data_IF_111537233084
#
_entry.id   IF_111537233084
#
_cell.length_a   1.000
_cell.length_b   1.000
_cell.length_c   1.000
_cell.angle_alpha   90.00
_cell.angle_beta   90.00
_cell.angle_gamma   90.00
#
_symmetry.space_group_name_H-M   'P 1'
#
loop_
_entity.id
_entity.type
_entity.pdbx_description
1 polymer ?
#
# COMPACT_ATOMS: atom_id res chain seq x y z
N UNK A 1 -11.88 -0.64 -12.91
CA UNK A 1 -10.90 -1.09 -13.74
C UNK A 1 -9.11 -0.97 -12.17
N UNK A 2 -8.72 -1.87 -12.04
CA UNK A 2 -6.97 -1.22 -11.57
C UNK A 2 -5.84 -0.62 -12.63
N UNK A 3 -5.24 0.32 -12.39
CA UNK A 3 -3.97 0.97 -12.74
C UNK A 3 -2.76 0.83 -12.18
N UNK A 4 -1.82 0.55 -12.67
CA UNK A 4 -0.68 0.20 -11.69
C UNK A 4 -0.11 2.00 -12.12
N UNK A 5 0.23 2.75 -11.58
CA UNK A 5 1.20 3.93 -11.31
C UNK A 5 1.74 3.89 -10.17
N UNK A 6 3.39 3.74 -10.52
CA UNK A 6 4.08 3.98 -9.86
C UNK A 6 5.10 5.61 -9.88
N UNK A 7 4.51 6.36 -10.32
CA UNK A 7 5.50 7.40 -10.36
C UNK A 7 4.38 8.61 -11.99
N UNK A 8 4.33 9.68 -11.10
CA UNK A 8 3.76 10.39 -12.43
C UNK A 8 5.20 11.04 -13.35
N UNK A 9 6.64 10.79 -12.82
CA UNK A 9 7.75 10.86 -13.30
C UNK A 9 7.95 10.44 -14.77
N UNK A 10 7.70 10.89 -15.80
CA UNK A 10 7.87 9.93 -17.11
C UNK A 10 9.03 9.11 -16.93
N UNK A 11 10.16 9.10 -16.69
CA UNK A 11 11.16 8.62 -16.86
C UNK A 11 11.35 7.66 -15.78
N UNK A 12 10.77 7.88 -14.31
CA UNK A 12 10.68 6.76 -12.94
C UNK A 12 9.77 5.55 -13.91
N UNK A 13 8.30 6.07 -14.13
CA UNK A 13 7.27 5.07 -14.65
C UNK A 13 7.98 4.30 -15.22
N UNK A 14 8.46 4.65 -16.56
CA UNK A 14 9.47 3.97 -18.07
C UNK A 14 10.20 2.83 -17.13
N UNK A 15 11.39 3.66 -16.65
CA UNK A 15 12.72 2.16 -15.66
C UNK A 15 11.79 1.44 -15.02
N UNK A 16 10.57 1.31 -14.35
CA UNK A 16 9.82 0.75 -13.12
C UNK A 16 9.38 -0.46 -14.39
N UNK A 17 8.52 -0.05 -15.53
CA UNK A 17 7.73 -0.64 -16.12
C UNK A 17 8.31 -1.26 -17.34
N UNK A 18 9.66 -0.96 -17.28
CA UNK A 18 10.15 -1.36 -18.94
C UNK A 18 10.01 -0.88 -19.55
N UNK A 19 9.15 0.32 -20.09
CA UNK A 19 8.49 0.68 -21.25
C UNK A 19 8.22 2.26 -20.89
N UNK A 20 8.70 2.61 -22.18
CA UNK A 20 9.26 4.45 -22.32
C UNK A 20 7.65 5.37 -22.14
N UNK A 21 6.84 4.37 -22.88
CA UNK A 21 5.50 5.13 -23.14
C UNK A 21 4.45 4.56 -22.10
N UNK A 22 4.90 4.10 -21.24
CA UNK A 22 3.78 3.40 -19.72
C UNK A 22 2.44 4.07 -19.56
N UNK A 23 3.90 5.83 -18.78
CA UNK A 23 2.88 7.03 -18.31
C UNK A 23 1.49 7.50 -19.17
N UNK A 24 2.19 7.81 -20.70
CA UNK A 24 1.59 8.21 -21.48
C UNK A 24 -0.08 7.41 -21.88
N UNK A 25 0.52 5.81 -22.03
CA UNK A 25 -0.69 4.91 -22.20
C UNK A 25 -1.47 5.10 -21.08
N UNK A 26 -0.98 4.83 -20.21
CA UNK A 26 -2.10 4.67 -18.68
C UNK A 26 -2.51 6.36 -18.79
N UNK A 27 -2.44 7.03 -19.03
CA UNK A 27 -3.50 8.26 -19.01
C UNK A 27 -4.14 8.49 -20.06
N UNK A 28 -3.68 8.36 -21.25
CA UNK A 28 -4.75 7.71 -22.06
C UNK A 28 -5.82 6.86 -21.61
N UNK A 29 -5.46 5.64 -21.31
CA UNK A 29 -6.65 4.96 -21.14
C UNK A 29 -7.21 5.10 -19.74
N UNK A 30 -6.56 6.12 -18.84
CA UNK A 30 -7.61 6.60 -17.69
C UNK A 30 -8.94 7.49 -18.15
N UNK A 31 -8.22 8.52 -19.04
CA UNK A 31 -9.26 9.28 -19.79
C UNK A 31 -10.50 8.95 -20.30
N UNK A 32 -9.96 7.66 -21.48
CA UNK A 32 -11.13 6.66 -21.57
C UNK A 32 -11.92 6.62 -20.96
N UNK A 33 -11.38 5.52 -19.85
CA UNK A 33 -12.33 4.81 -18.65
C UNK A 33 -13.01 6.16 -17.77
N UNK A 34 -12.50 7.22 -17.98
CA UNK A 34 -13.40 8.15 -17.19
C UNK A 34 -14.58 8.61 -17.83
N UNK A 35 -14.61 8.75 -19.06
CA UNK A 35 -15.54 8.94 -20.89
C UNK A 35 -16.45 8.13 -20.77
N UNK A 36 -15.92 6.79 -19.88
CA UNK A 36 -17.42 5.55 -20.58
C UNK A 36 -17.71 5.23 -18.64
N UNK A 37 -17.28 6.54 -17.94
CA UNK A 37 -18.30 6.20 -16.33
C UNK A 37 -17.35 5.09 -15.90
N UNK A 38 -16.01 4.10 -16.21
CA UNK A 38 -15.67 3.48 -15.89
C UNK A 38 -14.93 3.22 -14.58
N UNK A 39 -15.24 2.87 -13.27
CA UNK A 39 -14.44 2.93 -11.98
C UNK A 39 -13.27 2.34 -12.25
N UNK A 40 -12.14 3.64 -11.83
CA UNK A 40 -10.83 3.44 -11.65
C UNK A 40 -9.91 3.82 -10.35
N UNK A 41 -9.50 2.51 -9.94
CA UNK A 41 -9.14 2.34 -8.48
C UNK A 41 -7.21 2.52 -9.08
N UNK A 42 -6.00 3.34 -8.03
CA UNK A 42 -4.90 3.50 -8.87
C UNK A 42 -4.13 2.73 -7.56
N UNK A 43 -2.99 1.64 -8.18
CA UNK A 43 -2.40 0.89 -7.20
C UNK A 43 -0.47 1.13 -7.78
N UNK A 44 -0.57 1.87 -6.45
CA UNK A 44 1.39 2.36 -6.84
C UNK A 44 1.89 1.39 -5.82
N UNK A 45 3.16 0.23 -5.93
CA UNK A 45 3.98 -0.35 -5.41
C UNK A 45 4.97 0.65 -4.91
N UNK A 46 5.64 0.85 -3.62
CA UNK A 46 6.47 1.61 -3.09
C UNK A 46 7.68 0.95 -3.26
N UNK A 47 8.85 1.82 -3.37
CA UNK A 47 9.96 1.56 -4.06
C UNK A 47 11.07 2.50 -3.68
N UNK A 48 12.12 2.63 -3.96
CA UNK A 48 13.15 3.25 -3.57
C UNK A 48 13.28 4.19 -4.71
N UNK A 49 12.44 4.53 -5.64
CA UNK A 49 12.66 5.38 -7.23
C UNK A 49 11.13 6.31 -6.51
N UNK A 50 10.23 5.67 -6.29
CA UNK A 50 9.28 6.70 -5.80
C UNK A 50 9.01 6.73 -4.28
N UNK A 51 9.70 6.32 -3.26
CA UNK A 51 9.65 6.59 -1.77
C UNK A 51 9.64 8.01 -1.85
N UNK A 52 10.12 8.90 -2.20
CA UNK A 52 10.70 10.24 -2.30
C UNK A 52 9.00 11.15 -2.87
N UNK A 53 8.89 10.66 -3.52
CA UNK A 53 7.37 11.31 -3.97
C UNK A 53 5.90 10.87 -3.99
N UNK A 54 5.72 9.99 -2.82
CA UNK A 54 3.99 8.89 -3.32
C UNK A 54 3.19 10.58 -3.23
N UNK A 55 3.47 11.62 -2.14
CA UNK A 55 2.43 12.31 -2.55
C UNK A 55 2.20 13.33 -3.82
N UNK A 56 3.48 13.47 -4.15
CA UNK A 56 3.06 14.26 -5.79
C UNK A 56 2.52 13.16 -6.97
N UNK A 57 2.48 11.97 -6.72
CA UNK A 57 1.62 10.83 -7.29
C UNK A 57 -0.13 10.94 -7.41
N UNK A 58 -0.49 11.45 -6.20
CA UNK A 58 -1.50 11.70 -5.52
C UNK A 58 -2.17 12.72 -6.19
N UNK A 59 -1.58 13.66 -6.21
CA UNK A 59 -1.83 15.39 -6.11
C UNK A 59 -2.13 15.56 -7.96
N UNK A 60 -1.07 15.06 -8.32
CA UNK A 60 -1.28 15.26 -9.89
C UNK A 60 -2.21 14.25 -10.93
N UNK A 61 -2.65 12.91 -9.98
CA UNK A 61 -3.47 12.02 -10.39
C UNK A 61 -5.03 12.51 -10.34
N UNK A 62 -5.28 12.88 -8.82
CA UNK A 62 -6.08 13.41 -8.67
C UNK A 62 -6.88 14.80 -9.06
N UNK A 63 -5.86 15.80 -9.47
CA UNK A 63 -5.72 16.66 -9.91
C UNK A 63 -6.75 16.45 -11.67
N UNK A 64 -5.46 15.89 -12.40
CA UNK A 64 -6.22 15.21 -13.66
C UNK A 64 -6.94 14.66 -14.06
N UNK A 65 -7.48 13.54 -13.15
CA UNK A 65 -8.87 12.37 -12.99
C UNK A 65 -9.31 12.87 -11.75
N UNK A 66 -10.79 13.86 -12.12
CA UNK A 66 -11.41 14.31 -10.63
C UNK A 66 -12.70 12.79 -10.81
N UNK A 67 -12.67 12.13 -11.38
CA UNK A 67 -13.16 10.66 -10.69
C UNK A 67 -12.85 9.67 -10.53
N UNK A 68 -11.06 9.82 -10.15
CA UNK A 68 -10.84 9.03 -9.05
C UNK A 68 -11.09 9.16 -7.65
N UNK A 69 -11.66 8.16 -6.87
CA UNK A 69 -12.53 7.44 -6.06
C UNK A 69 -11.08 6.56 -4.70
N UNK A 70 -10.41 6.03 -5.27
CA UNK A 70 -9.89 5.02 -4.50
C UNK A 70 -8.04 4.98 -4.78
N UNK A 71 -7.16 5.16 -3.99
CA UNK A 71 -5.37 4.99 -4.00
C UNK A 71 -4.86 3.36 -3.41
N UNK A 72 -3.91 3.22 -3.92
CA UNK A 72 -3.60 2.00 -2.76
C UNK A 72 -2.42 1.59 -2.92
N UNK A 73 -1.51 1.70 -1.54
CA UNK A 73 -0.30 1.26 -1.87
C UNK A 73 0.23 -0.16 -1.79
N UNK A 74 0.97 -0.94 -2.03
CA UNK A 74 1.49 -1.79 -1.47
C UNK A 74 2.90 -2.14 -1.53
N UNK A 75 4.34 -1.91 0.03
CA UNK A 75 5.10 -2.16 -0.10
C UNK A 75 5.67 -3.02 -0.86
N UNK A 76 6.91 -2.88 -1.37
CA UNK A 76 7.61 -3.66 -2.53
C UNK A 76 7.65 -5.43 -1.82
N UNK A 77 7.60 -6.33 -2.40
CA UNK A 77 7.53 -7.62 -2.18
C UNK A 77 8.36 -8.00 -2.65
N UNK A 78 9.68 -8.29 -2.06
CA UNK A 78 10.80 -8.64 -2.52
C UNK A 78 11.26 -9.83 -3.41
N UNK A 79 10.01 -10.92 -3.35
CA UNK A 79 10.12 -11.85 -3.61
C UNK A 79 9.76 -12.28 -4.80
N UNK A 80 9.09 -11.10 -5.39
CA UNK A 80 8.12 -11.99 -6.63
C UNK A 80 8.58 -11.25 -7.80
N UNK A 81 8.70 -12.28 -9.01
CA UNK A 81 9.06 -11.64 -10.14
C UNK A 81 10.09 -10.63 -10.61
N UNK A 82 10.04 -9.31 -11.34
CA UNK A 82 11.49 -8.66 -11.47
C UNK A 82 11.77 -7.89 -9.95
N UNK A 83 11.54 -7.87 -9.21
CA UNK A 83 11.69 -7.54 -7.68
C UNK A 83 12.65 -8.25 -6.71
N UNK A 84 12.36 -9.63 -7.34
CA UNK A 84 13.74 -10.86 -6.78
C UNK A 84 14.98 -10.33 -7.98
N UNK A 85 15.07 -9.90 -8.83
CA UNK A 85 16.06 -9.69 -9.31
C UNK A 85 16.82 -8.19 -9.81
N UNK A 86 15.99 -7.10 -8.62
CA UNK A 86 16.30 -6.17 -8.17
C UNK A 86 16.21 -5.27 -6.91
N UNK A 87 17.17 -5.96 -6.20
CA UNK A 87 17.20 -5.83 -4.60
C UNK A 87 17.36 -4.52 -4.31
N UNK A 88 17.98 -3.29 -5.29
CA UNK A 88 18.25 -1.74 -4.91
C UNK A 88 16.92 -1.13 -4.86
N UNK A 89 15.90 -1.70 -5.36
CA UNK A 89 14.49 -1.05 -5.77
C UNK A 89 14.04 -1.49 -4.16
N UNK A 90 14.27 -2.16 -3.19
CA UNK A 90 13.67 -2.52 -2.12
C UNK A 90 14.06 -1.50 -1.02
N UNK A 91 12.82 -0.17 -0.61
CA UNK A 91 13.01 0.67 0.09
C UNK A 91 13.35 0.86 1.34
N UNK A 92 14.19 1.50 1.93
CA UNK A 92 14.18 1.48 3.68
C UNK A 92 12.57 2.02 3.98
N UNK A 93 12.08 1.73 5.19
CA UNK A 93 10.80 1.93 5.67
C UNK A 93 10.79 3.30 5.86
N UNK A 94 11.48 4.03 6.74
CA UNK A 94 11.56 5.85 6.69
C UNK A 94 11.81 6.45 5.70
N UNK A 95 12.52 5.80 4.48
CA UNK A 95 12.39 6.32 3.17
C UNK A 95 11.54 6.65 2.40
N UNK A 96 10.20 6.14 2.90
CA UNK A 96 9.16 7.01 2.56
C UNK A 96 8.20 7.33 3.76
N UNK A 97 8.22 7.04 4.52
CA UNK A 97 7.21 7.79 5.69
C UNK A 97 6.90 9.16 5.86
N UNK A 98 7.48 9.94 5.53
CA UNK A 98 6.85 11.29 5.17
C UNK A 98 6.34 11.54 4.18
N UNK A 99 6.41 11.06 2.84
CA UNK A 99 5.84 11.08 1.63
C UNK A 99 4.65 10.38 1.97
N UNK A 100 4.52 9.41 2.11
CA UNK A 100 3.31 7.97 2.72
C UNK A 100 2.23 9.36 3.27
N UNK A 101 2.67 9.64 4.62
CA UNK A 101 2.19 10.07 5.43
C UNK A 101 1.23 11.63 4.47
N UNK A 102 2.26 12.29 3.80
CA UNK A 102 1.93 13.46 3.35
C UNK A 102 0.62 12.85 2.09
N UNK A 103 0.90 11.36 1.73
CA UNK A 103 -0.04 11.60 0.30
C UNK A 103 -1.35 10.82 1.03
N UNK A 104 -1.11 10.38 2.43
CA UNK A 104 -2.80 10.14 3.33
C UNK A 104 -3.44 10.89 3.71
N UNK A 105 -2.65 12.13 4.55
CA UNK A 105 -3.44 13.18 4.49
C UNK A 105 -3.70 14.04 3.82
N UNK A 106 -3.39 14.27 2.46
CA UNK A 106 -3.73 14.92 1.76
C UNK A 106 -5.08 13.85 1.16
N UNK A 107 -5.29 12.72 0.87
CA UNK A 107 -6.47 11.81 0.47
C UNK A 107 -7.18 11.87 1.50
N UNK A 108 -6.94 11.95 2.81
CA UNK A 108 -7.96 12.14 3.58
C UNK A 108 -9.16 13.73 3.86
N UNK A 109 -8.26 14.96 3.32
CA UNK A 109 -8.32 15.36 3.36
C UNK A 109 -9.32 16.50 2.67
N UNK A 110 -9.16 15.46 1.41
CA UNK A 110 -10.31 15.60 -0.13
C UNK A 110 -11.39 14.71 0.24
N UNK A 111 -11.34 14.00 1.25
CA UNK A 111 -12.52 13.04 1.04
C UNK A 111 -12.49 11.53 0.15
N UNK A 112 -10.95 11.20 -0.12
CA UNK A 112 -10.52 10.16 -1.16
C UNK A 112 -9.92 9.07 -0.41
N UNK A 113 -10.70 7.52 -0.65
CA UNK A 113 -10.55 6.52 -0.07
C UNK A 113 -8.86 6.23 -0.70
N UNK A 114 -8.82 5.40 0.37
CA UNK A 114 -6.91 4.49 0.02
C UNK A 114 -6.91 3.59 1.26
N UNK A 115 -6.09 2.47 1.07
CA UNK A 115 -5.71 1.37 1.31
C UNK A 115 -3.97 1.28 1.16
N UNK A 116 -3.23 0.85 2.22
CA UNK A 116 -2.07 0.14 2.28
C UNK A 116 -1.39 -0.78 2.63
N UNK A 117 -0.82 -1.71 2.44
CA UNK A 117 -0.19 -3.30 2.29
C UNK A 117 0.58 -3.19 2.41
N UNK A 118 1.22 -4.44 3.39
CA UNK A 118 2.96 -4.17 4.01
C UNK A 118 3.54 -3.50 4.29
N UNK A 119 3.13 -2.54 4.63
CA UNK A 119 3.53 -1.24 5.98
C UNK A 119 3.20 -1.40 7.41
N UNK A 120 4.37 -1.42 7.94
CA UNK A 120 3.91 -1.84 10.11
C UNK A 120 3.43 -0.62 9.90
N UNK A 121 2.42 -0.61 11.26
CA UNK A 121 1.53 0.63 11.77
C UNK A 121 2.19 1.41 12.02
N UNK A 122 3.41 1.44 12.55
CA UNK A 122 4.70 2.66 13.21
C UNK A 122 4.74 3.56 12.00
N UNK A 123 4.53 3.28 10.54
CA UNK A 123 4.59 4.04 9.59
C UNK A 123 3.01 4.59 9.15
N UNK A 124 2.34 4.24 10.00
CA UNK A 124 0.86 4.98 9.52
C UNK A 124 0.06 5.06 10.59
N UNK A 125 0.76 5.93 11.54
CA UNK A 125 0.33 6.18 13.19
C UNK A 125 -1.20 7.05 12.95
N UNK A 126 -1.38 8.03 12.21
CA UNK A 126 -2.46 8.64 11.88
C UNK A 126 -3.80 7.86 11.29
N UNK A 127 -3.49 6.90 10.20
CA UNK A 127 -4.21 6.35 9.42
C UNK A 127 -4.01 4.56 9.76
N UNK A 128 -4.08 4.07 10.86
CA UNK A 128 -3.79 2.71 11.11
C UNK A 128 -5.22 2.10 10.74
N UNK A 129 -6.30 2.16 10.44
CA UNK A 129 -7.63 1.77 10.22
C UNK A 129 -7.59 1.80 8.48
N UNK A 130 -6.58 2.19 7.68
CA UNK A 130 -6.41 2.04 6.83
C UNK A 130 -5.34 0.96 5.61
N UNK A 131 -4.88 0.24 7.19
CA UNK A 131 -3.77 -0.87 6.52
C UNK A 131 -4.90 -2.12 6.33
N UNK A 132 -4.79 -2.93 5.01
CA UNK A 132 -5.26 -3.98 4.45
C UNK A 132 -5.27 -4.89 5.78
N UNK A 133 -4.21 -4.84 6.30
CA UNK A 133 -3.78 -6.18 7.07
C UNK A 133 -4.42 -6.01 8.16
N UNK A 134 -4.64 -4.83 8.79
CA UNK A 134 -5.44 -4.59 9.96
C UNK A 134 -7.23 -4.28 10.04
N UNK A 135 -7.52 -4.31 9.09
CA UNK A 135 -8.78 -4.58 8.67
C UNK A 135 -8.88 -6.21 8.63
N UNK A 136 -8.04 -6.93 7.56
CA UNK A 136 -8.39 -8.08 8.04
C UNK A 136 -8.37 -9.29 9.30
N UNK A 137 -7.34 -8.59 10.38
CA UNK A 137 -6.84 -9.23 11.37
C UNK A 137 -8.10 -8.59 12.33
N UNK A 138 -9.03 -7.07 12.10
CA UNK A 138 -9.79 -6.76 12.91
C UNK A 138 -11.68 -7.26 12.99
N UNK A 139 -11.80 -7.72 11.14
CA UNK A 139 -13.16 -7.99 10.95
C UNK A 139 -13.20 -9.77 10.27
N UNK A 140 -11.88 -10.20 10.80
CA UNK A 140 -11.05 -11.97 10.81
C UNK A 140 -11.44 -12.52 9.43
N UNK A 141 -11.36 -11.42 8.50
CA UNK A 141 -12.24 -11.47 7.00
C UNK A 141 -11.00 -13.32 6.11
N UNK A 142 -11.55 -13.60 5.55
CA UNK A 142 -10.72 -14.94 5.10
C UNK A 142 -10.83 -14.66 3.74
N UNK A 143 -9.77 -14.53 2.48
CA UNK A 143 -9.81 -14.38 1.09
C UNK A 143 -9.81 -15.94 0.41
N UNK A 144 -10.90 -15.87 -0.24
CA UNK A 144 -10.50 -17.12 -1.33
C UNK A 144 -10.36 -16.30 -2.62
N UNK A 145 -9.31 -16.91 -2.99
CA UNK A 145 -8.35 -17.27 -4.65
C UNK A 145 -8.24 -17.88 -5.60
N UNK A 146 -9.32 -18.34 -6.40
CA UNK A 146 -9.39 -18.89 -7.34
C UNK A 146 -8.56 -18.59 -8.77
N UNK A 147 -6.85 -19.33 -9.26
CA UNK A 147 -6.17 -18.79 -10.07
C UNK A 147 -6.63 -19.58 -11.13
N UNK A 148 -6.62 -18.86 -12.35
CA UNK A 148 -7.55 -19.67 -13.44
C UNK A 148 -6.09 -20.43 -13.76
N UNK A 149 -4.79 -20.77 -13.32
CA UNK A 149 -3.61 -21.35 -13.46
C UNK A 149 -3.74 -22.45 -12.58
N UNK A 150 -1.99 -23.46 -12.80
CA UNK A 150 -2.05 -24.33 -11.96
C UNK A 150 -1.91 -24.06 -10.56
N UNK A 151 -2.07 -23.09 -9.62
CA UNK A 151 -2.59 -22.55 -8.31
C UNK A 151 -3.65 -23.15 -7.81
N UNK A 152 -4.57 -22.83 -8.49
CA UNK A 152 -6.07 -23.58 -8.04
C UNK A 152 -6.80 -22.17 -7.33
N UNK A 153 -7.80 -23.22 -6.02
CA UNK A 153 -8.12 -22.51 -4.92
C UNK A 153 -7.16 -22.22 -3.57
N UNK A 154 -6.53 -21.06 -3.65
CA UNK A 154 -6.22 -20.95 -2.26
C UNK A 154 -7.14 -19.86 -1.21
N UNK A 155 -6.88 -20.26 0.10
CA UNK A 155 -7.71 -20.12 1.02
C UNK A 155 -6.79 -19.19 1.86
N UNK A 156 -6.90 -18.14 1.90
CA UNK A 156 -5.86 -17.44 2.94
C UNK A 156 -6.95 -16.88 4.18
N UNK A 157 -6.48 -17.65 5.08
CA UNK A 157 -7.27 -16.97 6.21
C UNK A 157 -6.08 -15.96 7.31
N UNK A 158 -6.46 -15.78 8.95
CA UNK A 158 -5.24 -14.90 9.58
C UNK A 158 -4.51 -14.85 9.35
N UNK A 159 -3.53 -16.71 9.24
CA UNK A 159 -2.36 -16.23 9.65
C UNK A 159 -1.69 -15.73 7.97
N UNK A 160 -2.08 -15.51 6.91
CA UNK A 160 -1.81 -15.11 5.72
C UNK A 160 -1.50 -13.64 5.87
N UNK A 161 -2.27 -13.10 6.59
CA UNK A 161 -2.00 -11.41 7.20
C UNK A 161 -1.23 -10.92 8.49
N UNK A 162 -0.36 -12.10 8.95
CA UNK A 162 0.50 -11.64 10.19
C UNK A 162 1.73 -12.48 9.74
N UNK A 163 2.74 -11.41 9.99
CA UNK A 163 3.81 -11.16 9.74
C UNK A 163 4.90 -11.03 11.07
N UNK A 164 5.88 -11.43 10.67
CA UNK A 164 7.08 -11.29 12.27
C UNK A 164 6.95 -10.26 12.92
N UNK A 165 7.34 -10.18 13.67
CA UNK A 165 7.68 -8.63 15.07
C UNK A 165 8.81 -9.13 15.62
N UNK A 166 9.75 -7.89 16.13
CA UNK A 166 10.90 -8.19 16.81
C UNK A 166 10.26 -8.29 18.33
N UNK A 167 10.85 -8.16 19.46
CA UNK A 167 10.74 -7.98 20.75
C UNK A 167 10.36 -6.97 21.01
N UNK A 168 10.05 -5.64 20.69
CA UNK A 168 9.80 -4.29 21.16
C UNK A 168 8.88 -3.98 20.51
N UNK A 169 8.13 -4.95 19.92
CA UNK A 169 6.70 -4.68 19.25
C UNK A 169 5.67 -5.28 20.43
N UNK A 170 6.07 -5.92 21.37
CA UNK A 170 5.67 -6.76 22.49
C UNK A 170 4.94 -5.43 23.13
N UNK A 171 5.73 -4.48 23.17
CA UNK A 171 5.49 -3.09 23.63
C UNK A 171 4.10 -2.25 23.18
N UNK A 172 4.26 -2.56 22.21
CA UNK A 172 3.49 -1.40 21.26
C UNK A 172 1.78 -1.79 21.69
N UNK A 173 1.22 -0.85 21.92
CA UNK A 173 -0.23 -1.15 22.01
C UNK A 173 -1.50 -1.75 20.95
N UNK A 174 -0.35 -1.45 19.51
CA UNK A 174 -1.20 -1.52 17.96
C UNK A 174 -0.74 -3.10 17.79
N UNK A 175 -0.12 -3.92 19.23
CA UNK A 175 0.38 -5.26 18.56
C UNK A 175 -0.44 -6.19 18.05
N UNK A 176 -1.84 -6.10 18.93
CA UNK A 176 -2.95 -7.40 18.76
C UNK A 176 -3.58 -6.77 17.20
N UNK A 177 -3.00 -5.71 16.41
CA UNK A 177 -4.16 -4.92 15.12
C UNK A 177 -3.07 -4.82 14.17
N UNK A 178 -2.03 -5.11 14.53
CA UNK A 178 -0.47 -4.88 13.54
C UNK A 178 -0.14 -6.11 12.73
N UNK A 179 0.08 -6.46 11.59
CA UNK A 179 0.76 -7.29 10.91
C UNK A 179 1.84 -7.67 11.42
N UNK A 180 2.62 -6.83 11.60
CA UNK A 180 4.22 -7.16 11.68
C UNK A 180 4.77 -6.73 10.77
N UNK A 181 6.02 -7.33 10.53
CA UNK A 181 7.24 -6.61 9.17
C UNK A 181 7.57 -8.08 8.30
N UNK A 182 6.59 -7.29 6.67
CA UNK A 182 7.17 -8.42 6.21
C UNK A 182 8.31 -8.89 5.82
N UNK A 183 8.71 -9.97 5.58
CA UNK A 183 10.34 -10.40 5.46
C UNK A 183 11.26 -9.45 5.98
N UNK A 184 10.79 -9.69 7.69
CA UNK A 184 12.13 -9.44 8.60
C UNK A 184 13.50 -9.65 8.52
N UNK A 185 14.48 -9.01 8.67
CA UNK A 185 15.87 -9.71 9.12
C UNK A 185 16.35 -9.59 7.99
N UNK A 186 15.92 -10.17 6.25
CA UNK A 186 15.83 -10.37 5.00
C UNK A 186 16.54 -9.49 4.50
N UNK A 187 14.59 -8.51 3.89
CA UNK A 187 15.02 -7.17 3.40
C UNK A 187 14.50 -5.98 4.24
N UNK A 188 13.78 -6.31 5.00
CA UNK A 188 13.44 -4.95 5.69
C UNK A 188 13.74 -5.07 7.22
N UNK A 189 14.26 -3.81 7.68
CA UNK A 189 15.59 -4.33 9.03
C UNK A 189 14.24 -4.03 10.37
N UNK A 190 14.61 -5.12 11.53
CA UNK A 190 13.48 -4.53 12.24
C UNK A 190 13.99 -3.09 13.26
N UNK A 191 14.98 -2.88 12.82
CA UNK A 191 14.99 -1.48 13.87
C UNK A 191 14.73 -0.62 13.63
N UNK A 192 13.93 -0.23 12.19
CA UNK A 192 13.09 0.61 11.73
C UNK A 192 12.01 0.64 12.78
N UNK A 193 11.71 -0.32 13.29
CA UNK A 193 10.35 0.28 13.94
C UNK A 193 10.26 0.38 15.49
N UNK A 194 9.29 1.13 15.35
CA UNK A 194 8.90 2.25 16.92
C UNK A 194 7.98 1.53 17.06
N UNK A 195 7.46 1.13 18.54
CA UNK A 195 6.27 1.47 19.18
C UNK A 195 5.19 2.61 19.18
N UNK A 196 4.50 2.84 18.93
CA UNK A 196 3.62 3.95 18.96
C UNK A 196 2.58 3.67 19.96
N UNK A 197 1.78 5.04 20.56
CA UNK A 197 1.25 5.00 21.77
C UNK A 197 -0.39 5.07 21.65
N UNK A 198 -0.81 5.00 20.31
CA UNK A 198 -2.37 4.43 19.72
C UNK A 198 -3.32 3.44 20.42
N UNK A 199 -4.18 3.37 21.00
CA UNK A 199 -4.88 2.45 21.55
C UNK A 199 -5.31 1.55 20.16
N UNK A 200 -5.19 0.39 20.37
CA UNK A 200 -6.13 -0.75 19.56
C UNK A 200 -6.86 -0.62 19.66
N UNK A 201 -8.17 -0.45 20.83
CA UNK A 201 -9.40 -0.37 20.58
C UNK A 201 -9.97 0.90 19.70
N UNK A 202 -9.07 1.80 19.95
CA UNK A 202 -9.23 3.24 18.81
C UNK A 202 -9.83 2.49 17.36
N UNK A 203 -8.33 1.83 16.99
CA UNK A 203 -8.32 1.13 15.62
C UNK A 203 -9.74 0.23 15.65
N UNK A 204 -9.64 -0.14 15.85
CA UNK A 204 -10.42 -1.16 15.58
C UNK A 204 -12.33 -0.96 15.67
N UNK A 205 -12.10 0.52 16.51
CA UNK A 205 -13.34 0.94 16.30
C UNK A 205 -13.37 1.77 14.69
N UNK A 206 -12.42 2.23 14.36
CA UNK A 206 -12.31 3.00 13.44
C UNK A 206 -12.54 1.79 12.13
N UNK A 207 -11.78 0.87 12.03
CA UNK A 207 -12.13 -0.09 11.41
C UNK A 207 -13.10 -0.65 10.64
N UNK A 208 -14.13 -0.78 11.89
CA UNK A 208 -15.82 -1.21 12.01
C UNK A 208 -16.74 -0.30 11.60
N UNK A 209 -16.16 0.81 11.95
CA UNK A 209 -17.06 2.25 11.67
C UNK A 209 -17.22 2.27 10.11
N UNK A 210 -15.57 2.61 9.18
CA UNK A 210 -15.48 2.56 7.94
C UNK A 210 -16.17 1.70 7.15
N UNK A 211 -16.79 1.80 6.46
CA UNK A 211 -18.10 1.29 5.62
C UNK A 211 -17.38 1.03 4.45
N UNK A 212 -16.95 0.20 3.95
CA UNK A 212 -15.96 -0.57 3.04
C UNK A 212 -16.16 0.65 1.58
#
# INVERSE_FOLDING_TARGET
MHVSVHSVKPEVQARLTGNPKSLANIFKAMERAGREGVRVDVNTVINSENAGHLSLNVRVLAGRFPFLRHFVWNNLDPMMNRASLNPALVPKLRAFEVELHRAMSWLGAAGLNFRVERVPLCFMSDFPHRSTETRKLVKDESREIYFLDEKGLRRQGRSAWTYEKPARCGECPLDPVCAGLYQMGVYYSPEELCPVFTSAESVRAAVRGDAA
#
